data_IF_854994134191
#
_entry.id   IF_854994134191
#
_cell.length_a   1.000
_cell.length_b   1.000
_cell.length_c   1.000
_cell.angle_alpha   90.00
_cell.angle_beta   90.00
_cell.angle_gamma   90.00
#
_symmetry.space_group_name_H-M   'P 1'
#
loop_
_entity.id
_entity.type
_entity.pdbx_description
1 polymer ?
#
# COMPACT_ATOMS: atom_id res chain seq x y z
N UNK A 1 -19.29 28.26 2.51
CA UNK A 1 -18.65 26.99 2.56
C UNK A 1 -18.30 26.40 1.24
N UNK A 2 -17.24 26.82 1.08
CA UNK A 2 -16.80 25.85 -0.94
C UNK A 2 -16.03 24.77 0.18
N UNK A 3 -17.11 23.40 -0.44
CA UNK A 3 -16.32 21.95 0.01
C UNK A 3 -15.30 21.74 -0.59
N UNK A 4 -14.48 21.83 -0.18
CA UNK A 4 -13.05 20.97 -0.47
C UNK A 4 -13.36 19.75 -1.23
N UNK A 5 -13.15 19.56 -2.30
CA UNK A 5 -13.69 18.30 -2.95
C UNK A 5 -12.41 17.51 -2.69
N UNK A 6 -12.01 16.19 -1.88
CA UNK A 6 -11.15 15.51 -1.63
C UNK A 6 -10.36 15.01 -2.80
N UNK A 7 -9.17 15.92 -3.70
CA UNK A 7 -9.44 14.79 -5.12
C UNK A 7 -8.91 13.40 -4.52
N UNK A 8 -9.92 12.58 -4.99
CA UNK A 8 -9.48 10.95 -5.25
C UNK A 8 -8.37 11.16 -6.03
N UNK A 9 -8.25 9.26 -6.49
CA UNK A 9 -7.15 8.57 -7.26
C UNK A 9 -7.90 7.81 -7.83
N UNK A 10 -7.25 7.54 -9.15
CA UNK A 10 -8.16 6.64 -10.08
C UNK A 10 -6.94 5.22 -9.62
N UNK A 11 -7.64 3.62 -9.26
CA UNK A 11 -7.34 2.57 -9.32
C UNK A 11 -8.12 1.63 -10.39
N UNK A 12 -7.39 1.42 -11.28
CA UNK A 12 -8.19 0.79 -11.90
C UNK A 12 -9.20 1.82 -13.20
N UNK A 13 -10.37 0.75 -12.98
CA UNK A 13 -11.25 1.54 -13.22
C UNK A 13 -12.43 2.08 -12.35
N UNK A 14 -11.98 2.50 -10.90
CA UNK A 14 -12.43 3.02 -9.67
C UNK A 14 -11.83 4.11 -9.19
N UNK A 15 -12.42 5.05 -8.56
CA UNK A 15 -11.59 5.96 -7.38
C UNK A 15 -11.69 5.85 -6.21
N UNK A 16 -10.60 5.92 -5.72
CA UNK A 16 -10.11 5.96 -4.35
C UNK A 16 -10.13 6.84 -3.43
N UNK A 17 -10.16 6.86 -2.25
CA UNK A 17 -9.45 7.91 -1.85
C UNK A 17 -7.88 8.09 -2.27
N UNK A 18 -7.13 9.53 -1.88
CA UNK A 18 -6.11 9.52 -1.97
C UNK A 18 -4.58 8.95 -1.14
N UNK A 19 -5.00 8.67 -0.28
CA UNK A 19 -4.33 7.64 1.08
C UNK A 19 -4.95 6.41 1.25
N UNK A 20 -4.80 5.05 1.24
CA UNK A 20 -5.41 3.85 1.45
C UNK A 20 -4.53 3.69 2.94
N UNK A 21 -4.66 2.37 3.95
CA UNK A 21 -4.16 2.03 5.00
C UNK A 21 -3.53 0.68 5.08
N UNK A 22 -2.18 0.89 5.07
CA UNK A 22 -1.47 0.23 5.35
C UNK A 22 -1.45 -0.86 6.63
N UNK A 23 -1.46 -2.33 6.39
CA UNK A 23 -2.40 -3.13 7.46
C UNK A 23 -1.43 -3.82 8.29
N UNK A 24 -0.11 -3.57 7.82
CA UNK A 24 1.08 -4.77 8.20
C UNK A 24 1.93 -4.58 9.68
N UNK A 25 1.57 -2.95 10.41
CA UNK A 25 2.06 -2.82 11.87
C UNK A 25 0.51 -3.39 12.33
N UNK A 26 -0.83 -4.22 12.46
CA UNK A 26 -1.71 -4.60 13.31
C UNK A 26 -1.39 -5.61 12.90
N UNK A 27 -0.40 -6.69 12.38
CA UNK A 27 0.04 -7.96 12.47
C UNK A 27 1.30 -8.47 12.74
N UNK A 28 2.00 -7.99 12.46
CA UNK A 28 3.81 -8.20 12.73
C UNK A 28 3.83 -8.12 14.55
N UNK A 29 4.97 -8.23 15.22
CA UNK A 29 5.87 -8.49 16.37
C UNK A 29 5.60 -6.80 16.88
N UNK A 30 5.09 -6.61 18.04
CA UNK A 30 4.30 -5.61 18.55
C UNK A 30 2.70 -4.55 18.19
N UNK A 31 2.32 -5.61 17.80
CA UNK A 31 0.80 -5.25 17.16
C UNK A 31 -0.12 -4.99 18.21
N UNK A 32 -0.93 -4.30 17.94
CA UNK A 32 -2.29 -4.04 19.33
C UNK A 32 -3.17 -5.28 19.15
N UNK A 33 -3.65 -5.29 20.06
CA UNK A 33 -4.72 -6.26 20.23
C UNK A 33 -5.79 -6.03 19.55
N UNK A 34 -6.45 -7.02 18.97
CA UNK A 34 -7.75 -7.86 17.93
C UNK A 34 -8.73 -6.26 18.01
N UNK A 35 -9.18 -6.62 19.25
CA UNK A 35 -9.95 -4.84 19.65
C UNK A 35 -9.73 -3.70 18.57
N UNK A 36 -8.28 -3.52 19.02
CA UNK A 36 -7.61 -1.88 18.14
C UNK A 36 -7.20 -1.95 17.30
N UNK A 37 -7.13 -2.97 16.66
CA UNK A 37 -6.84 -3.28 15.26
C UNK A 37 -7.89 -2.91 14.37
N UNK A 38 -9.24 -3.70 14.91
CA UNK A 38 -10.66 -3.29 14.51
C UNK A 38 -11.08 -1.90 14.28
N UNK A 39 -10.67 -1.02 15.69
CA UNK A 39 -10.51 0.65 15.98
C UNK A 39 -10.06 1.11 14.60
N UNK A 40 -8.64 0.51 14.69
CA UNK A 40 -7.93 1.33 13.65
C UNK A 40 -8.44 1.11 11.99
N UNK A 41 -8.50 -0.20 11.35
CA UNK A 41 -9.30 -0.16 10.51
C UNK A 41 -11.05 0.30 10.28
N UNK A 42 -11.58 0.57 10.92
CA UNK A 42 -13.01 1.07 11.01
C UNK A 42 -12.88 2.39 10.82
N UNK A 43 -11.91 3.46 11.98
CA UNK A 43 -11.26 4.91 12.06
C UNK A 43 -10.60 4.77 10.71
N UNK A 44 -10.29 4.38 10.00
CA UNK A 44 -9.90 4.69 8.22
C UNK A 44 -10.68 4.24 7.68
N UNK A 45 -11.91 3.72 7.69
CA UNK A 45 -12.96 3.97 6.61
C UNK A 45 -13.72 4.88 7.28
N UNK A 46 -14.43 5.43 8.52
CA UNK A 46 -15.05 6.69 8.82
C UNK A 46 -14.13 7.96 8.39
N UNK A 47 -12.79 8.11 8.27
CA UNK A 47 -12.17 9.12 7.69
C UNK A 47 -12.16 8.78 6.30
N UNK A 48 -12.90 7.62 5.73
CA UNK A 48 -13.33 8.44 4.16
C UNK A 48 -11.95 7.42 3.20
N UNK A 49 -11.03 6.32 3.78
CA UNK A 49 -10.37 5.69 3.84
C UNK A 49 -11.06 4.94 2.70
N UNK A 50 -11.02 4.25 1.37
CA UNK A 50 -11.26 3.06 0.83
C UNK A 50 -10.64 2.30 -0.19
N UNK A 51 -9.49 2.50 0.70
CA UNK A 51 -7.69 1.51 -0.27
C UNK A 51 -7.43 0.66 1.15
N UNK A 52 -7.51 -0.40 1.39
CA UNK A 52 -6.78 -1.01 2.68
C UNK A 52 -5.80 -2.22 2.14
N UNK A 53 -4.84 -1.88 2.33
CA UNK A 53 -3.81 -2.91 1.94
C UNK A 53 -3.17 -3.84 2.96
N UNK A 54 -3.48 -5.00 2.62
CA UNK A 54 -2.75 -6.31 3.08
C UNK A 54 -2.01 -7.51 2.93
N UNK A 55 -1.84 -8.45 3.15
CA UNK A 55 -0.81 -9.76 2.50
C UNK A 55 -1.14 -11.15 3.77
N UNK A 56 -1.30 -12.33 2.81
CA UNK A 56 -1.36 -13.50 3.63
C UNK A 56 -0.03 -13.36 4.34
N UNK A 57 0.91 -12.90 4.30
CA UNK A 57 2.22 -12.94 5.27
C UNK A 57 2.35 -12.26 6.23
N UNK A 58 1.25 -11.49 6.40
CA UNK A 58 1.00 -10.14 7.58
C UNK A 58 0.83 -10.70 8.27
N UNK A 59 1.47 -11.85 9.29
CA UNK A 59 2.15 -12.19 10.50
C UNK A 59 3.09 -12.70 11.53
N UNK A 60 2.87 -12.97 12.14
CA UNK A 60 4.19 -13.65 13.58
C UNK A 60 5.07 -14.82 12.69
N UNK A 61 4.09 -15.80 12.12
CA UNK A 61 4.72 -17.09 11.97
C UNK A 61 4.04 -17.63 11.04
N UNK A 62 4.56 -18.65 10.48
CA UNK A 62 3.86 -20.01 9.67
C UNK A 62 2.12 -20.25 10.14
N UNK A 63 1.83 -20.41 11.42
CA UNK A 63 0.65 -20.84 11.88
C UNK A 63 -0.18 -19.78 11.93
N UNK A 64 0.27 -18.75 11.69
CA UNK A 64 -0.63 -17.29 11.55
C UNK A 64 -1.38 -16.65 10.39
N UNK A 65 -0.73 -17.31 9.24
CA UNK A 65 -0.89 -16.72 7.46
C UNK A 65 -2.05 -16.29 7.15
N UNK A 66 -2.45 -15.46 6.80
CA UNK A 66 -4.01 -14.46 6.81
C UNK A 66 -4.20 -13.82 7.99
N UNK A 67 -3.74 -13.87 9.12
CA UNK A 67 -4.07 -13.08 10.64
C UNK A 67 -4.67 -11.61 9.75
N UNK A 68 -3.81 -11.08 9.43
CA UNK A 68 -3.90 -9.81 8.95
C UNK A 68 -5.64 -9.85 7.87
N UNK A 69 -5.76 -10.08 7.10
CA UNK A 69 -6.83 -10.30 6.42
C UNK A 69 -8.05 -10.96 6.69
N UNK A 70 -8.05 -11.93 7.98
CA UNK A 70 -9.06 -12.44 9.10
C UNK A 70 -9.32 -10.82 9.92
N UNK A 71 -8.58 -10.02 10.43
CA UNK A 71 -8.54 -8.78 10.89
C UNK A 71 -9.60 -7.98 10.07
N UNK A 72 -9.20 -7.56 8.73
CA UNK A 72 -9.45 -6.50 7.94
C UNK A 72 -10.98 -7.05 7.93
N UNK A 73 -11.55 -8.64 7.54
CA UNK A 73 -12.66 -9.19 7.32
C UNK A 73 -13.48 -9.37 8.26
N UNK A 74 -13.31 -8.96 9.64
CA UNK A 74 -13.83 -8.66 10.58
C UNK A 74 -14.25 -7.40 10.96
N UNK A 75 -13.23 -6.07 10.91
CA UNK A 75 -13.32 -5.16 10.71
C UNK A 75 -14.28 -4.45 9.91
N UNK A 76 -14.41 -5.32 9.00
CA UNK A 76 -15.36 -4.64 7.41
C UNK A 76 -16.60 -5.40 7.41
N UNK A 77 -17.31 -5.83 8.24
CA UNK A 77 -18.36 -6.53 8.52
C UNK A 77 -19.25 -5.99 8.49
N UNK A 78 -19.96 -5.70 7.15
CA UNK A 78 -21.47 -5.12 7.25
C UNK A 78 -20.92 -3.62 6.68
N UNK A 79 -19.83 -3.36 6.05
CA UNK A 79 -18.78 -1.93 6.19
C UNK A 79 -18.38 -2.50 4.55
N UNK A 80 -18.41 -3.45 3.67
CA UNK A 80 -17.64 -3.44 2.80
C UNK A 80 -17.29 -3.38 1.66
N UNK A 81 -18.66 -2.06 1.09
CA UNK A 81 -19.22 -1.95 0.47
C UNK A 81 -18.66 -0.65 -0.28
N UNK A 82 -17.85 -0.52 -1.31
CA UNK A 82 -16.88 0.56 -2.08
C UNK A 82 -15.61 0.91 -1.33
N UNK A 83 -15.14 -0.56 -0.47
CA UNK A 83 -13.53 -0.43 0.06
C UNK A 83 -12.80 -1.73 -0.97
N UNK A 84 -11.89 -1.26 -1.66
CA UNK A 84 -10.76 -1.97 -1.84
C UNK A 84 -9.87 -2.57 -1.30
N UNK A 85 -9.87 -3.64 -1.24
CA UNK A 85 -8.64 -4.60 -0.32
C UNK A 85 -7.82 -5.10 -1.44
N UNK A 86 -6.88 -4.92 -1.05
CA UNK A 86 -5.43 -5.36 -1.76
C UNK A 86 -4.81 -6.34 -0.83
N UNK A 87 -5.01 -7.24 -1.50
CA UNK A 87 -3.79 -8.68 -0.66
C UNK A 87 -2.69 -8.91 -2.12
N UNK A 88 -1.92 -9.95 -0.65
CA UNK A 88 -0.47 -10.26 -1.67
C UNK A 88 -0.28 -12.25 -1.25
N UNK A 89 0.32 -12.48 -2.62
CA UNK A 89 0.85 -13.86 -2.50
C UNK A 89 2.44 -13.57 -2.85
N UNK A 90 3.32 -14.42 -2.37
CA UNK A 90 4.68 -14.77 -2.81
C UNK A 90 6.09 -14.29 -1.44
N UNK A 91 5.30 -13.86 -0.60
CA UNK A 91 5.93 -14.05 0.65
C UNK A 91 5.69 -15.27 1.29
N UNK A 92 6.63 -15.66 2.20
CA UNK A 92 5.96 -17.03 3.03
C UNK A 92 6.67 -16.96 4.48
N UNK A 93 6.48 -17.24 5.46
CA UNK A 93 7.05 -16.76 7.13
C UNK A 93 7.99 -18.06 7.83
N UNK A 94 8.36 -18.99 7.01
CA UNK A 94 8.97 -20.07 7.89
C UNK A 94 9.71 -20.06 9.26
N UNK A 95 9.08 -19.90 10.40
CA UNK A 95 9.60 -19.55 11.68
C UNK A 95 9.83 -18.35 11.91
N UNK A 96 8.92 -17.63 11.27
CA UNK A 96 8.96 -15.96 11.64
C UNK A 96 9.45 -15.33 10.66
N UNK A 97 10.91 -15.93 9.75
CA UNK A 97 11.37 -15.21 9.11
C UNK A 97 10.81 -15.04 7.67
N UNK A 98 10.77 -13.64 6.80
CA UNK A 98 10.63 -13.36 5.78
C UNK A 98 11.36 -13.84 4.56
N UNK A 99 10.78 -15.24 3.89
CA UNK A 99 10.94 -15.70 2.45
C UNK A 99 10.41 -15.78 1.42
N UNK A 100 10.68 -15.49 0.15
CA UNK A 100 9.53 -15.41 -1.26
C UNK A 100 9.32 -16.72 -1.40
N UNK A 101 8.45 -17.42 -1.85
CA UNK A 101 8.07 -18.41 -2.80
C UNK A 101 7.38 -17.91 -3.83
N UNK A 102 7.58 -17.84 -4.90
CA UNK A 102 7.01 -17.26 -6.63
C UNK A 102 6.34 -18.70 -7.03
N UNK A 103 6.49 -19.27 -6.89
CA UNK A 103 5.84 -21.10 -7.85
C UNK A 103 4.18 -20.52 -7.96
N UNK A 104 3.83 -21.39 -8.84
CA UNK A 104 2.81 -20.92 -9.17
C UNK A 104 1.48 -22.03 -8.68
N UNK A 105 2.25 -22.94 -8.21
CA UNK A 105 1.01 -23.76 -6.87
C UNK A 105 0.97 -23.10 -5.49
N UNK A 106 1.99 -22.76 -4.96
CA UNK A 106 1.64 -21.84 -4.23
C UNK A 106 1.31 -20.77 -4.26
N UNK A 107 0.94 -19.98 -5.45
CA UNK A 107 0.10 -18.34 -5.47
C UNK A 107 -1.13 -18.56 -5.43
N UNK A 108 -1.16 -19.97 -5.97
CA UNK A 108 -2.73 -20.88 -5.94
C UNK A 108 -3.48 -20.84 -4.73
N UNK A 109 -2.57 -21.62 -3.91
CA UNK A 109 -2.89 -22.07 -2.76
C UNK A 109 -2.93 -20.59 -1.82
N UNK A 110 -2.31 -19.70 -2.18
CA UNK A 110 -2.29 -18.99 -1.29
C UNK A 110 -3.81 -17.65 -1.27
N UNK A 111 -3.99 -17.53 -2.79
CA UNK A 111 -4.96 -17.20 -3.40
C UNK A 111 -6.61 -17.89 -2.75
N UNK A 112 -6.66 -18.67 -2.66
CA UNK A 112 -7.36 -19.62 -2.21
C UNK A 112 -7.61 -19.87 -1.05
N UNK A 113 -6.45 -19.79 0.38
CA UNK A 113 -6.06 -19.45 1.64
C UNK A 113 -6.53 -17.78 1.73
N UNK A 114 -6.03 -16.98 1.09
CA UNK A 114 -6.66 -15.00 1.23
C UNK A 114 -8.33 -15.00 1.12
N UNK A 115 -8.93 -15.76 -0.15
CA UNK A 115 -10.28 -15.29 -0.17
C UNK A 115 -11.16 -16.39 1.10
N UNK A 116 -10.55 -17.23 1.46
CA UNK A 116 -11.32 -17.56 2.69
C UNK A 116 -10.87 -16.65 3.75
N UNK A 117 -9.62 -16.34 3.93
CA UNK A 117 -9.17 -15.19 4.93
C UNK A 117 -10.35 -14.16 5.20
N UNK A 118 -10.24 -13.58 3.79
CA UNK A 118 -11.21 -12.19 3.63
C UNK A 118 -12.99 -12.32 3.73
N UNK A 119 -13.25 -13.83 3.60
CA UNK A 119 -14.13 -13.62 3.66
C UNK A 119 -14.78 -13.48 2.17
N UNK A 120 -14.53 -14.12 1.44
CA UNK A 120 -15.16 -13.33 0.07
C UNK A 120 -14.85 -14.34 -1.14
N UNK A 121 -15.87 -14.16 -2.25
CA UNK A 121 -15.00 -14.93 -3.29
C UNK A 121 -15.00 -14.62 -4.44
N UNK A 122 -14.10 -12.93 -4.59
CA UNK A 122 -12.81 -12.70 -5.21
C UNK A 122 -11.82 -11.53 -4.36
N UNK A 123 -10.87 -11.41 -5.17
CA UNK A 123 -9.88 -10.49 -4.27
C UNK A 123 -10.26 -9.50 -5.45
N UNK A 124 -10.55 -8.23 -4.97
CA UNK A 124 -10.34 -6.63 -5.55
C UNK A 124 -8.93 -6.56 -6.18
N UNK A 125 -7.73 -6.22 -5.46
CA UNK A 125 -6.63 -6.17 -5.85
C UNK A 125 -5.40 -7.56 -5.67
N UNK A 126 -5.00 -8.19 -6.74
CA UNK A 126 -3.84 -9.22 -5.69
C UNK A 126 -2.77 -8.76 -6.45
N UNK A 127 -1.68 -8.66 -5.82
CA UNK A 127 -0.53 -8.49 -6.03
C UNK A 127 0.52 -9.78 -5.77
N UNK A 128 1.63 -9.34 -6.99
CA UNK A 128 3.10 -10.28 -6.64
C UNK A 128 3.68 -9.75 -5.83
N UNK A 129 3.85 -9.96 -4.45
CA UNK A 129 4.07 -9.61 -3.24
C UNK A 129 5.99 -9.10 -3.54
N UNK A 130 6.44 -9.93 -4.00
CA UNK A 130 8.11 -9.78 -4.28
C UNK A 130 8.84 -10.83 -5.35
N UNK A 131 9.36 -10.81 -6.90
CA UNK A 131 10.00 -11.77 -7.59
C UNK A 131 10.63 -12.59 -6.91
N UNK A 132 10.35 -14.09 -7.03
CA UNK A 132 11.30 -15.29 -6.75
C UNK A 132 12.27 -15.40 -7.46
N UNK A 133 13.67 -15.01 -7.20
CA UNK A 133 14.69 -15.48 -8.34
C UNK A 133 15.34 -16.81 -8.62
N UNK A 134 14.17 -17.95 -8.15
CA UNK A 134 14.34 -18.94 -8.57
C UNK A 134 13.39 -19.45 -9.50
N UNK A 135 12.19 -18.81 -9.86
CA UNK A 135 11.27 -19.00 -10.47
C UNK A 135 11.45 -18.40 -11.80
N UNK A 136 11.12 -18.70 -13.01
CA UNK A 136 10.58 -17.92 -14.27
C UNK A 136 9.75 -16.73 -13.97
N UNK A 137 10.10 -15.05 -14.07
CA UNK A 137 9.19 -14.53 -13.61
C UNK A 137 7.76 -14.42 -14.26
N UNK A 138 7.67 -14.97 -15.75
CA UNK A 138 6.69 -14.82 -16.46
C UNK A 138 5.49 -16.07 -15.82
N UNK A 139 6.40 -17.08 -15.15
CA UNK A 139 5.30 -18.48 -14.73
C UNK A 139 4.18 -17.68 -13.82
N UNK A 140 5.37 -16.76 -12.35
CA UNK A 140 4.82 -16.00 -11.34
C UNK A 140 3.68 -15.33 -12.03
N UNK A 141 3.73 -14.58 -12.94
CA UNK A 141 2.85 -13.47 -13.18
C UNK A 141 1.77 -14.08 -14.09
N UNK A 142 2.34 -15.03 -14.92
CA UNK A 142 0.88 -15.77 -15.45
C UNK A 142 -0.04 -16.46 -14.89
N UNK A 143 0.44 -16.68 -13.44
CA UNK A 143 -0.59 -17.39 -12.75
C UNK A 143 -1.49 -16.27 -12.53
N UNK A 144 -1.20 -15.23 -11.84
CA UNK A 144 -1.86 -13.83 -11.60
C UNK A 144 -3.16 -13.94 -12.77
N UNK A 145 -2.67 -13.43 -13.83
CA UNK A 145 -3.49 -14.00 -14.99
C UNK A 145 -4.39 -15.24 -15.03
N UNK A 146 -4.44 -16.19 -14.61
CA UNK A 146 -5.04 -17.58 -14.83
C UNK A 146 -6.00 -17.26 -13.54
N UNK A 147 -5.82 -16.82 -12.29
CA UNK A 147 -6.30 -16.39 -11.35
C UNK A 147 -7.60 -15.33 -11.65
N UNK A 148 -7.07 -14.38 -12.19
CA UNK A 148 -7.73 -13.60 -12.84
C UNK A 148 -9.15 -13.65 -14.04
N UNK A 149 -8.45 -14.94 -14.69
CA UNK A 149 -9.41 -15.42 -15.94
C UNK A 149 -10.25 -16.39 -15.12
N UNK A 150 -10.14 -17.21 -14.04
CA UNK A 150 -11.24 -18.00 -13.16
C UNK A 150 -11.87 -16.91 -12.57
N UNK A 151 -11.99 -15.87 -12.69
CA UNK A 151 -12.65 -14.65 -11.88
C UNK A 151 -12.67 -14.79 -10.39
N UNK A 152 -11.66 -14.72 -9.90
CA UNK A 152 -10.94 -15.20 -8.32
C UNK A 152 -10.37 -13.75 -8.17
N UNK A 153 -9.70 -13.08 -8.90
CA UNK A 153 -8.78 -12.12 -8.48
C UNK A 153 -9.36 -10.92 -9.92
N UNK A 154 -10.30 -9.58 -9.54
CA UNK A 154 -10.08 -8.59 -9.81
C UNK A 154 -9.29 -8.06 -10.92
N UNK A 155 -8.41 -7.33 -10.33
CA UNK A 155 -7.32 -6.66 -10.60
C UNK A 155 -5.67 -7.34 -10.26
N UNK A 156 -4.55 -7.56 -10.97
CA UNK A 156 -3.38 -7.84 -10.67
C UNK A 156 -2.52 -6.89 -10.64
N UNK A 157 -1.91 -6.73 -9.64
CA UNK A 157 -0.79 -5.90 -9.58
C UNK A 157 1.04 -6.14 -8.62
N UNK A 158 1.51 -5.45 -8.86
CA UNK A 158 2.90 -5.84 -8.58
C UNK A 158 3.63 -5.33 -7.45
N UNK A 159 4.64 -5.56 -6.69
CA UNK A 159 5.55 -5.20 -5.57
C UNK A 159 6.78 -5.41 -5.59
N UNK A 160 7.48 -4.41 -5.15
CA UNK A 160 8.73 -4.32 -5.29
C UNK A 160 9.56 -4.95 -6.73
N UNK A 161 9.35 -4.74 -7.72
CA UNK A 161 9.26 -4.97 -9.41
C UNK A 161 10.48 -3.31 -9.66
N UNK A 162 10.98 -4.30 -10.77
CA UNK A 162 12.09 -3.12 -11.31
C UNK A 162 11.24 -2.53 -12.47
N UNK A 163 11.36 -1.07 -13.48
CA UNK A 163 10.82 -1.16 -14.73
C UNK A 163 10.40 -2.29 -16.13
N UNK A 164 11.58 -3.30 -15.96
CA UNK A 164 12.22 -3.97 -17.23
C UNK A 164 10.87 -5.45 -16.48
N UNK A 165 10.54 -5.69 -15.11
CA UNK A 165 9.37 -6.46 -14.77
C UNK A 165 8.30 -5.64 -14.76
N UNK A 166 8.31 -5.09 -14.57
CA UNK A 166 6.91 -4.34 -14.97
C UNK A 166 6.02 -4.22 -16.30
N UNK A 167 7.30 -4.04 -17.58
CA UNK A 167 7.29 -3.83 -18.92
C UNK A 167 7.01 -5.35 -19.67
N UNK A 168 7.80 -6.17 -18.75
CA UNK A 168 7.76 -8.43 -18.99
C UNK A 168 5.84 -8.07 -18.44
N UNK A 169 5.80 -7.97 -17.17
CA UNK A 169 4.47 -8.34 -16.77
C UNK A 169 2.97 -7.70 -17.90
N UNK A 170 3.61 -6.83 -17.94
CA UNK A 170 2.41 -5.90 -18.97
C UNK A 170 2.11 -6.67 -20.23
N UNK A 171 3.03 -7.15 -20.98
CA UNK A 171 2.94 -8.62 -21.98
C UNK A 171 2.35 -9.74 -21.44
N UNK A 172 1.84 -9.83 -20.47
CA UNK A 172 1.13 -11.31 -19.68
C UNK A 172 -0.08 -11.00 -19.37
N UNK A 173 -0.62 -10.03 -18.50
CA UNK A 173 -1.66 -9.43 -17.95
C UNK A 173 -1.61 -7.84 -17.41
N UNK A 174 -3.26 -7.23 -17.52
CA UNK A 174 -3.26 -5.87 -17.70
C UNK A 174 -2.54 -5.60 -16.20
N UNK A 175 -1.72 -4.80 -15.86
CA UNK A 175 -1.30 -4.32 -14.47
C UNK A 175 -1.75 -3.32 -13.88
N UNK A 176 -2.47 -2.84 -12.86
CA UNK A 176 -3.45 -1.79 -12.24
C UNK A 176 -2.39 -0.98 -11.21
N UNK A 177 -1.71 -1.51 -10.75
CA UNK A 177 -1.14 -0.56 -9.50
C UNK A 177 0.59 -1.47 -9.30
N UNK A 178 1.50 -0.78 -8.83
CA UNK A 178 3.19 -0.72 -8.69
C UNK A 178 2.92 -0.25 -7.10
N UNK A 179 3.55 -1.81 -6.20
CA UNK A 179 3.70 -1.32 -4.43
C UNK A 179 4.90 -1.09 -4.30
N UNK A 180 5.97 -0.16 -4.41
CA UNK A 180 7.43 -0.11 -4.48
C UNK A 180 7.78 0.69 -3.03
N UNK A 181 8.67 0.49 -2.17
CA UNK A 181 9.31 1.63 -1.15
C UNK A 181 9.30 3.25 -1.76
N UNK A 182 8.96 3.75 -1.15
CA UNK A 182 8.58 5.14 -1.39
C UNK A 182 8.28 6.35 -0.27
N UNK A 183 9.78 7.00 0.31
CA UNK A 183 9.40 8.18 1.45
C UNK A 183 10.45 8.99 1.31
N UNK A 184 10.52 10.01 2.43
CA UNK A 184 11.40 11.14 2.18
C UNK A 184 13.27 10.56 2.55
N UNK A 185 13.12 9.29 3.32
CA UNK A 185 14.29 8.57 3.60
C UNK A 185 14.85 7.61 2.66
N UNK A 186 13.86 7.13 1.35
CA UNK A 186 14.07 6.64 0.46
C UNK A 186 13.32 6.16 -0.88
N UNK A 187 14.34 7.49 -1.91
CA UNK A 187 13.53 7.83 -3.49
C UNK A 187 14.04 7.17 -3.85
N UNK A 188 14.46 5.99 -4.31
CA UNK A 188 15.22 5.47 -5.48
C UNK A 188 14.17 5.02 -6.70
N UNK A 189 13.01 4.98 -6.21
CA UNK A 189 11.41 4.72 -7.68
C UNK A 189 11.78 6.09 -8.18
N UNK A 190 11.71 7.13 -7.98
CA UNK A 190 11.85 8.32 -8.41
C UNK A 190 13.08 8.42 -9.18
N UNK A 191 14.29 7.86 -8.53
CA UNK A 191 15.48 8.07 -9.63
C UNK A 191 15.75 6.66 -10.83
N UNK A 192 14.88 5.45 -10.16
CA UNK A 192 14.86 4.25 -11.14
C UNK A 192 14.04 4.97 -12.41
N UNK A 193 13.07 5.74 -12.08
CA UNK A 193 11.96 5.99 -13.46
C UNK A 193 10.35 4.91 -13.01
N UNK A 194 10.89 4.14 -11.60
CA UNK A 194 9.69 3.45 -11.33
C UNK A 194 8.14 3.81 -11.52
N UNK A 195 8.63 5.28 -10.61
CA UNK A 195 6.93 6.40 -10.70
C UNK A 195 6.78 6.98 -12.38
N UNK A 196 7.81 7.30 -12.94
CA UNK A 196 7.43 7.87 -13.81
C UNK A 196 7.06 6.78 -15.37
N UNK A 197 7.75 5.23 -14.92
CA UNK A 197 7.10 4.25 -15.54
C UNK A 197 5.30 4.00 -15.74
N UNK A 198 5.05 4.09 -14.05
CA UNK A 198 3.68 4.05 -13.68
C UNK A 198 2.68 5.36 -14.04
N UNK A 199 3.06 6.57 -14.22
CA UNK A 199 2.32 7.76 -14.24
C UNK A 199 2.56 7.60 -16.00
N UNK A 200 2.96 7.68 -16.75
CA UNK A 200 3.08 8.02 -18.24
C UNK A 200 1.75 6.47 -18.54
N UNK A 201 1.85 5.68 -17.60
CA UNK A 201 0.98 4.38 -18.24
C UNK A 201 -0.81 4.68 -17.29
N UNK A 202 -0.68 5.20 -16.32
CA UNK A 202 -1.99 5.59 -15.96
C UNK A 202 -2.11 4.51 -14.45
N UNK A 203 -0.91 3.74 -14.25
CA UNK A 203 -0.80 2.83 -12.94
C UNK A 203 -0.53 3.59 -11.69
N UNK A 204 -1.55 3.04 -10.97
CA UNK A 204 -1.31 3.55 -9.69
C UNK A 204 -0.05 3.32 -8.86
N UNK A 205 0.67 4.12 -8.82
CA UNK A 205 1.89 3.90 -7.38
C UNK A 205 1.67 3.91 -6.42
N UNK A 206 1.81 2.75 -5.74
CA UNK A 206 1.16 2.35 -3.57
C UNK A 206 2.69 2.54 -3.46
N UNK A 207 3.21 3.79 -2.67
CA UNK A 207 3.99 3.83 -1.59
C UNK A 207 4.40 2.96 -0.51
N UNK A 208 4.94 2.00 -0.24
CA UNK A 208 4.40 1.57 0.96
C UNK A 208 6.10 1.85 2.29
N UNK A 209 5.58 1.66 3.59
CA UNK A 209 6.44 2.41 4.08
C UNK A 209 6.48 3.56 4.24
N UNK A 210 5.91 4.83 3.75
CA UNK A 210 5.83 6.23 3.14
C UNK A 210 6.49 7.12 4.36
N UNK A 211 6.38 6.52 5.67
CA UNK A 211 6.56 7.45 6.68
C UNK A 211 8.11 6.54 7.41
N UNK A 212 8.75 5.70 6.43
CA UNK A 212 9.81 5.18 7.18
C UNK A 212 10.11 4.04 7.64
N UNK A 213 8.84 3.25 7.41
CA UNK A 213 8.04 2.31 8.16
C UNK A 213 8.03 1.95 9.60
N UNK A 214 7.77 0.91 10.36
CA UNK A 214 7.42 0.71 11.56
C UNK A 214 8.15 1.29 12.30
N UNK A 215 7.58 2.31 13.93
CA UNK A 215 8.38 2.99 14.88
C UNK A 215 9.49 4.11 14.65
N UNK A 216 9.35 4.45 12.83
CA UNK A 216 10.29 5.51 12.62
C UNK A 216 9.50 6.63 12.54
N UNK A 217 7.98 6.40 12.23
CA UNK A 217 7.23 7.37 11.55
C UNK A 217 7.79 9.05 12.53
N UNK A 218 8.18 9.17 13.34
CA UNK A 218 8.62 10.47 14.12
C UNK A 218 9.80 10.98 13.79
N UNK A 219 10.48 9.80 13.45
CA UNK A 219 11.85 10.17 12.28
C UNK A 219 11.59 11.38 11.13
N UNK A 220 10.47 11.38 10.89
CA UNK A 220 9.86 12.49 9.40
C UNK A 220 9.92 13.88 10.40
N UNK A 221 9.70 14.20 10.93
CA UNK A 221 10.01 15.70 11.73
C UNK A 221 11.33 16.03 11.93
N UNK A 222 12.51 15.18 11.77
CA UNK A 222 13.90 15.58 11.63
C UNK A 222 14.21 15.97 10.55
N UNK A 223 13.69 15.88 9.41
CA UNK A 223 14.19 16.88 8.49
C UNK A 223 13.27 18.52 8.34
N UNK A 224 14.92 19.55 8.22
CA UNK A 224 14.20 20.65 8.38
C UNK A 224 13.42 21.00 7.90
N UNK A 225 13.13 21.05 6.46
CA UNK A 225 12.19 21.84 5.12
C UNK A 225 10.93 20.92 5.61
N UNK A 226 10.62 19.74 6.24
CA UNK A 226 9.19 19.03 6.89
C UNK A 226 8.97 19.56 8.17
N UNK A 227 9.39 19.68 9.05
CA UNK A 227 9.32 20.43 10.36
C UNK A 227 9.01 22.27 9.60
N UNK A 228 9.41 22.93 8.86
CA UNK A 228 9.63 23.85 8.85
C UNK A 228 7.70 23.94 8.34
N UNK A 229 7.89 23.54 6.95
CA UNK A 229 6.14 23.18 6.25
C UNK A 229 5.27 23.01 7.27
N UNK A 230 5.45 22.13 8.35
CA UNK A 230 4.75 21.21 9.50
C UNK A 230 4.27 22.56 10.42
N UNK A 231 5.19 23.49 10.89
CA UNK A 231 4.67 24.74 11.78
C UNK A 231 4.12 25.88 10.43
N UNK A 232 4.33 25.94 9.57
CA UNK A 232 3.38 27.09 9.00
C UNK A 232 2.18 26.25 8.70
N UNK A 233 1.62 25.19 7.99
CA UNK A 233 0.39 25.01 7.91
C UNK A 233 0.05 24.07 9.32
N UNK A 234 0.23 24.82 10.59
CA UNK A 234 -0.59 24.27 11.90
C UNK A 234 -0.52 22.36 11.63
N UNK A 235 0.33 21.65 10.96
CA UNK A 235 -0.12 20.14 11.10
C UNK A 235 1.26 19.36 11.50
N UNK A 236 0.94 18.08 11.56
CA UNK A 236 1.98 16.88 11.89
C UNK A 236 3.10 17.00 11.38
N UNK A 237 4.01 16.82 11.07
CA UNK A 237 5.59 16.20 9.87
C UNK A 237 4.83 14.99 9.17
N UNK A 238 4.00 14.21 9.56
CA UNK A 238 3.69 12.98 8.72
C UNK A 238 2.84 13.75 7.34
N UNK A 239 1.81 14.77 8.16
CA UNK A 239 1.22 15.36 7.14
C UNK A 239 1.79 15.66 5.99
N UNK A 240 2.77 16.61 6.04
CA UNK A 240 3.63 17.19 5.51
C UNK A 240 4.26 15.75 4.40
N UNK A 241 4.87 14.99 4.95
CA UNK A 241 5.77 14.15 4.47
C UNK A 241 4.34 13.06 3.44
N UNK A 242 3.30 12.88 3.63
CA UNK A 242 2.36 12.56 2.58
C UNK A 242 1.98 13.03 1.94
N UNK A 243 1.68 14.35 1.80
CA UNK A 243 1.30 15.37 1.07
C UNK A 243 2.60 15.95 0.41
N UNK A 244 3.47 15.55 0.61
CA UNK A 244 4.66 15.54 -0.35
C UNK A 244 5.03 14.45 -1.30
N UNK A 245 4.19 13.01 -0.60
CA UNK A 245 4.70 11.92 -1.80
C UNK A 245 3.32 12.47 -2.58
N UNK A 246 2.19 12.92 -2.37
CA UNK A 246 1.07 12.75 -3.37
C UNK A 246 1.00 14.31 -4.57
N UNK A 247 2.23 14.86 -3.57
CA UNK A 247 2.43 16.06 -5.04
C UNK A 247 3.62 15.63 -6.22
N UNK A 248 4.05 13.89 -5.99
CA UNK A 248 5.36 13.61 -7.14
C UNK A 248 4.33 12.60 -7.85
N UNK A 249 2.90 12.78 -8.21
CA UNK A 249 2.12 12.35 -9.55
C UNK A 249 0.98 12.38 -8.98
N UNK A 250 -0.12 12.28 -9.71
CA UNK A 250 -1.20 11.79 -9.92
C UNK A 250 -1.85 10.33 -9.98
N UNK A 251 -0.67 9.44 -9.75
CA UNK A 251 -1.09 8.05 -10.06
C UNK A 251 -0.85 7.47 -8.09
N UNK A 252 0.11 8.27 -7.35
CA UNK A 252 0.61 8.31 -5.91
C UNK A 252 -0.88 8.10 -5.25
N UNK A 253 -0.65 7.46 -4.52
CA UNK A 253 -1.49 6.38 -3.13
C UNK A 253 -0.83 6.13 -2.22
N UNK A 254 0.03 6.94 -1.27
CA UNK A 254 -0.05 6.51 -0.11
C UNK A 254 -0.27 5.55 0.64
N UNK A 255 0.28 4.36 1.47
CA UNK A 255 -0.85 3.47 2.00
C UNK A 255 0.02 3.58 3.76
N UNK A 256 -0.03 4.67 4.10
CA UNK A 256 0.96 4.55 5.54
C UNK A 256 0.18 3.79 6.64
N UNK A 257 0.63 2.85 7.45
CA UNK A 257 0.22 2.13 8.16
C UNK A 257 -0.04 2.53 9.68
N UNK A 258 -1.21 2.53 10.51
CA UNK A 258 -1.36 2.72 12.08
C UNK A 258 -1.26 1.81 12.73
N UNK A 259 -1.81 1.84 14.14
CA UNK A 259 -1.65 0.98 15.11
C UNK A 259 -2.50 2.05 16.27
N UNK A 260 -3.16 2.94 16.13
CA UNK A 260 -3.71 4.07 16.45
C UNK A 260 -4.66 4.63 15.96
N UNK A 261 -6.17 4.32 16.14
CA UNK A 261 -7.15 5.34 15.59
C UNK A 261 -6.86 7.08 15.26
N UNK A 262 -6.08 7.66 15.89
CA UNK A 262 -5.46 8.88 15.98
C UNK A 262 -4.52 9.13 14.60
N UNK A 263 -3.45 7.81 14.67
CA UNK A 263 -2.50 7.60 13.90
C UNK A 263 -2.83 7.92 12.19
N UNK A 264 -3.77 7.06 12.14
CA UNK A 264 -4.38 7.03 10.58
C UNK A 264 -5.69 8.61 10.41
N UNK A 265 -6.40 8.81 11.15
CA UNK A 265 -6.91 10.10 10.97
C UNK A 265 -6.20 11.13 10.84
N UNK A 266 -4.82 11.09 11.51
CA UNK A 266 -3.92 12.31 11.39
C UNK A 266 -3.47 12.41 9.67
N UNK A 267 -3.09 10.95 9.42
CA UNK A 267 -2.19 11.14 8.08
C UNK A 267 -3.47 11.07 7.23
N UNK A 268 -4.63 10.32 7.09
CA UNK A 268 -5.65 10.89 6.24
C UNK A 268 -6.07 12.57 6.10
N UNK A 269 -5.47 13.55 6.75
CA UNK A 269 -5.74 14.97 6.74
C UNK A 269 -4.50 15.78 5.60
N UNK A 270 -3.40 14.67 5.21
CA UNK A 270 -2.75 14.94 4.38
C UNK A 270 -3.13 15.00 3.04
N UNK A 271 -4.28 14.58 2.28
CA UNK A 271 -5.32 14.49 1.46
C UNK A 271 -5.39 15.97 1.30
N UNK A 272 -5.73 16.67 2.06
CA UNK A 272 -6.31 18.34 2.35
C UNK A 272 -5.24 19.50 2.27
N UNK A 273 -4.14 18.63 2.45
CA UNK A 273 -3.00 19.48 3.05
C UNK A 273 -2.32 20.21 1.51
N UNK A 274 -2.18 21.25 0.77
CA UNK A 274 -1.56 22.19 -0.18
C UNK A 274 -0.31 22.64 0.03
N UNK A 275 0.69 22.09 -0.34
CA UNK A 275 2.41 22.03 -0.59
C UNK A 275 2.53 23.26 -1.60
N UNK A 276 3.24 24.48 -1.06
CA UNK A 276 3.85 25.27 -2.41
C UNK A 276 5.03 24.35 -3.12
N UNK A 277 5.02 24.78 -3.99
CA UNK A 277 6.30 24.29 -5.43
C UNK A 277 7.24 25.05 -4.38
N UNK A 278 7.96 25.84 -3.64
CA UNK A 278 8.87 25.96 -2.74
C UNK A 278 8.98 25.16 -1.57
N UNK A 279 8.03 24.65 -0.99
CA UNK A 279 8.24 23.51 -0.12
C UNK A 279 8.36 22.10 -0.69
N UNK A 280 7.89 21.80 -1.93
CA UNK A 280 8.36 20.53 -2.12
C UNK A 280 9.52 20.85 -2.81
N UNK A 281 10.05 21.58 -3.73
CA UNK A 281 11.10 21.45 -3.72
C UNK A 281 12.31 21.70 -2.95
N UNK A 282 11.85 22.49 -1.85
CA UNK A 282 12.76 22.49 -0.55
C UNK A 282 12.75 20.92 0.23
N UNK A 283 11.93 20.25 0.55
CA UNK A 283 11.26 18.69 1.05
C UNK A 283 11.97 18.09 0.18
N UNK A 284 12.13 18.21 -1.30
CA UNK A 284 12.61 17.12 -2.41
C UNK A 284 13.96 17.37 -2.52
N UNK A 285 14.57 18.42 -1.92
CA UNK A 285 16.31 18.37 -2.41
C UNK A 285 16.93 17.85 -0.94
N UNK A 286 16.42 18.11 0.46
CA UNK A 286 16.50 17.92 1.80
C UNK A 286 15.94 16.04 1.20
N UNK A 287 15.24 15.00 0.40
CA UNK A 287 15.00 14.41 0.84
C UNK A 287 16.19 13.35 0.04
N UNK A 288 17.00 13.97 -1.22
CA UNK A 288 18.00 13.06 -1.82
C UNK A 288 19.60 13.50 -1.37
N UNK A 289 19.38 14.34 0.30
CA UNK A 289 20.87 14.45 0.81
C UNK A 289 20.99 13.25 1.22
#
# INVERSE_FOLDING_TARGET
MTTTQTKSRRLADTEVFPIGLGGMPLALSGRPDEAQGIRVIQAAVDAGVTLIDTADAYCTGEDEVGHNERLIAKALKGRRDGIVVATKAGHIRPGGAWEVDGRPEHIRDACEASLKALDTDWIDLYQFHRPDPKVPYAESVGTFKELQDEGKVRWVGLSNCTVEQLEEALGIVEIVSVQNQLSLGFTSPLAKGELDACTQRGIAFLPWSPLGGIGKSDSTGTVDAVRTAAETHDVSPQQVALAWLLAQGPTVIPIPGASRPESITDSVRAAELELSDEEIAAISRAAAA
#
